data_IF_270836795582
#
_entry.id   IF_270836795582
#
_cell.length_a   1.000
_cell.length_b   1.000
_cell.length_c   1.000
_cell.angle_alpha   90.00
_cell.angle_beta   90.00
_cell.angle_gamma   90.00
#
_symmetry.space_group_name_H-M   'P 1'
#
loop_
_entity.id
_entity.type
_entity.pdbx_description
1 polymer ?
#
# COMPACT_ATOMS: atom_id res chain seq x y z
N UNK A 1 13.30 4.67 -0.64
CA UNK A 1 13.75 3.03 -0.10
C UNK A 1 13.83 1.95 -0.68
N UNK A 2 12.76 2.00 -1.48
CA UNK A 2 12.50 0.71 -2.41
C UNK A 2 13.55 0.40 -3.23
N UNK A 3 13.90 1.64 -3.94
CA UNK A 3 14.67 2.16 -5.15
C UNK A 3 16.53 2.05 -5.36
N UNK A 4 16.76 1.95 -3.62
CA UNK A 4 17.73 2.41 -3.22
C UNK A 4 18.72 1.11 -2.30
N UNK A 5 18.01 0.41 -1.75
CA UNK A 5 18.04 -0.80 -0.44
C UNK A 5 17.38 -2.00 -0.90
N UNK A 6 17.74 -3.16 -1.81
CA UNK A 6 17.14 -4.47 -1.99
C UNK A 6 16.42 -5.02 -1.01
N UNK A 7 16.71 -4.49 0.15
CA UNK A 7 16.27 -5.59 1.31
C UNK A 7 14.64 -4.54 1.60
N UNK A 8 14.94 -2.95 1.24
CA UNK A 8 13.60 -2.61 1.91
C UNK A 8 12.91 -2.73 1.31
N UNK A 9 12.78 -3.59 -0.15
CA UNK A 9 11.21 -4.24 -0.50
C UNK A 9 10.79 -5.30 -0.19
N UNK A 10 12.08 -6.35 0.24
CA UNK A 10 10.98 -7.43 0.89
C UNK A 10 10.50 -6.78 2.01
N UNK A 11 11.59 -6.02 2.93
CA UNK A 11 10.61 -5.77 4.08
C UNK A 11 8.98 -5.08 4.15
N UNK A 12 8.97 -4.30 3.00
CA UNK A 12 7.90 -3.32 3.33
C UNK A 12 6.62 -3.46 2.41
N UNK A 13 6.94 -5.23 1.07
CA UNK A 13 6.20 -5.22 -0.46
C UNK A 13 4.73 -5.49 -0.03
N UNK A 14 4.55 -6.31 0.93
CA UNK A 14 3.63 -7.32 1.78
C UNK A 14 2.47 -6.39 2.43
N UNK A 15 3.08 -5.30 3.11
CA UNK A 15 2.52 -4.21 4.02
C UNK A 15 1.86 -3.25 3.23
N UNK A 16 2.12 -2.80 1.79
CA UNK A 16 1.27 -2.01 0.84
C UNK A 16 1.06 -2.65 -0.44
N UNK A 17 -0.17 -1.66 -0.71
CA UNK A 17 -0.25 -2.14 -1.74
C UNK A 17 -1.10 -1.01 -3.03
N UNK A 18 -0.70 -1.26 -4.04
CA UNK A 18 -0.59 0.26 -5.02
C UNK A 18 -2.12 0.86 -4.92
N UNK A 19 -3.31 0.58 -4.17
CA UNK A 19 -4.14 1.92 -3.69
C UNK A 19 -4.08 1.93 -2.16
N UNK A 20 -2.69 2.04 -1.63
CA UNK A 20 -2.10 2.32 -0.29
C UNK A 20 -2.08 3.88 -0.50
N UNK A 21 -1.19 4.14 -1.61
CA UNK A 21 -0.73 5.26 -2.06
C UNK A 21 -2.18 6.23 -2.23
N UNK A 22 -1.87 7.59 -1.89
CA UNK A 22 -3.08 8.76 -2.44
C UNK A 22 -2.97 9.54 -3.12
N UNK A 23 -1.35 9.59 -3.96
CA UNK A 23 -0.70 9.79 -5.08
C UNK A 23 -0.96 9.19 -6.08
N UNK A 24 -1.97 8.90 -7.41
CA UNK A 24 -1.70 7.72 -8.35
C UNK A 24 -0.05 7.82 -9.29
N UNK A 25 0.21 8.53 -9.24
CA UNK A 25 1.72 8.74 -9.49
C UNK A 25 2.54 7.56 -8.65
N UNK A 26 2.40 7.69 -7.14
CA UNK A 26 3.06 6.76 -6.57
C UNK A 26 2.47 5.54 -6.27
N UNK A 27 1.00 4.79 -7.08
CA UNK A 27 0.48 4.03 -7.32
C UNK A 27 1.14 3.07 -8.56
N UNK A 28 1.39 4.33 -9.29
CA UNK A 28 2.02 3.63 -10.89
C UNK A 28 3.50 3.11 -10.43
N UNK A 29 4.41 3.95 -9.78
CA UNK A 29 5.85 3.39 -9.65
C UNK A 29 5.37 2.61 -8.24
N UNK A 30 4.84 2.31 -7.53
CA UNK A 30 4.78 0.92 -6.45
C UNK A 30 4.53 -0.38 -6.91
N UNK A 31 3.25 -0.19 -8.41
CA UNK A 31 3.08 -1.34 -9.39
C UNK A 31 4.21 -1.75 -9.93
N UNK A 32 4.85 -0.81 -10.72
CA UNK A 32 6.19 -1.30 -11.66
C UNK A 32 7.37 -1.85 -10.63
N UNK A 33 7.35 -1.31 -9.69
CA UNK A 33 8.27 -1.88 -8.47
C UNK A 33 7.48 -3.46 -7.82
N UNK A 34 6.64 -3.72 -7.91
CA UNK A 34 5.77 -4.63 -7.32
C UNK A 34 5.97 -6.07 -8.67
N UNK A 35 5.79 -5.57 -10.24
CA UNK A 35 6.25 -5.99 -11.12
C UNK A 35 7.48 -6.71 -11.18
N UNK A 36 8.35 -5.70 -10.98
CA UNK A 36 9.58 -5.85 -11.02
C UNK A 36 9.93 -7.52 -10.00
N UNK A 37 9.62 -6.59 -8.78
CA UNK A 37 9.78 -8.25 -7.70
C UNK A 37 9.20 -9.45 -7.93
N UNK A 38 8.02 -9.69 -8.21
CA UNK A 38 7.11 -10.77 -8.50
C UNK A 38 7.88 -11.28 -9.87
N UNK A 39 8.60 -10.75 -11.00
CA UNK A 39 9.46 -10.98 -11.69
C UNK A 39 10.94 -11.58 -11.31
N UNK A 40 11.17 -11.31 -10.11
CA UNK A 40 12.71 -11.52 -9.49
C UNK A 40 13.77 -10.22 -10.29
N UNK A 41 13.16 -9.89 -10.88
CA UNK A 41 13.99 -8.85 -11.57
C UNK A 41 14.98 -7.72 -10.23
N UNK A 42 15.43 -7.12 -10.33
CA UNK A 42 16.27 -6.02 -9.54
C UNK A 42 15.28 -4.64 -9.65
N UNK A 43 15.24 -3.82 -8.05
CA UNK A 43 14.02 -2.96 -8.21
C UNK A 43 15.28 -1.53 -7.87
N UNK A 44 15.59 -0.84 -9.13
CA UNK A 44 16.80 -0.01 -8.70
C UNK A 44 16.19 1.72 -9.47
N UNK A 45 16.80 2.26 -9.54
CA UNK A 45 15.80 3.88 -10.48
C UNK A 45 16.13 3.37 -11.80
N UNK A 46 17.03 2.53 -12.48
CA UNK A 46 16.75 2.54 -13.65
C UNK A 46 15.82 1.81 -14.27
N UNK A 47 15.17 0.05 -13.88
CA UNK A 47 14.77 -0.94 -13.74
C UNK A 47 13.14 -0.17 -13.62
N UNK A 48 12.94 0.41 -12.50
CA UNK A 48 11.80 1.24 -12.60
C UNK A 48 11.29 1.81 -13.44
N UNK A 49 12.09 3.17 -13.47
CA UNK A 49 11.83 3.65 -15.11
C UNK A 49 11.75 3.44 -16.47
N UNK A 50 12.10 2.41 -16.61
CA UNK A 50 11.76 1.51 -17.97
C UNK A 50 11.09 0.64 -17.38
N UNK A 51 10.35 0.32 -16.50
CA UNK A 51 8.98 -0.73 -16.68
C UNK A 51 8.28 0.27 -16.65
N UNK A 52 8.29 1.52 -16.21
CA UNK A 52 7.20 2.49 -16.35
C UNK A 52 7.34 2.54 -17.70
N UNK A 53 8.13 2.93 -18.39
CA UNK A 53 8.34 3.32 -19.87
C UNK A 53 7.19 2.07 -20.89
N UNK A 54 7.96 1.15 -20.43
CA UNK A 54 7.25 -0.43 -20.77
C UNK A 54 5.76 -0.01 -20.95
N UNK A 55 5.24 0.12 -19.73
CA UNK A 55 3.68 0.17 -19.40
C UNK A 55 3.30 1.52 -20.30
N UNK A 56 3.85 2.33 -20.40
CA UNK A 56 3.59 3.63 -21.54
C UNK A 56 2.84 3.91 -20.30
N UNK A 57 3.18 4.00 -19.07
CA UNK A 57 2.77 5.03 -17.87
C UNK A 57 3.84 6.07 -17.49
N UNK A 58 5.29 6.35 -17.65
CA UNK A 58 6.25 6.76 -17.07
C UNK A 58 5.57 8.34 -17.32
N UNK A 59 5.02 9.01 -17.93
CA UNK A 59 4.80 10.93 -18.17
C UNK A 59 3.87 11.07 -17.15
N UNK A 60 3.03 9.74 -16.61
CA UNK A 60 1.64 10.03 -15.89
C UNK A 60 2.40 9.44 -14.44
N UNK A 61 3.11 9.13 -14.39
CA UNK A 61 4.37 8.72 -12.89
C UNK A 61 5.37 9.64 -12.86
N UNK A 62 5.28 11.46 -13.64
CA UNK A 62 5.68 12.14 -13.23
C UNK A 62 7.39 12.68 -14.38
N UNK A 63 7.40 11.26 -14.78
CA UNK A 63 8.50 11.06 -15.68
C UNK A 63 10.21 11.00 -15.10
N UNK A 64 11.01 11.09 -15.76
CA UNK A 64 12.27 10.53 -15.32
C UNK A 64 12.97 10.69 -14.19
N UNK A 65 12.69 12.22 -14.19
CA UNK A 65 13.73 13.30 -13.05
C UNK A 65 12.63 13.11 -11.84
N UNK A 66 11.30 13.32 -11.82
CA UNK A 66 10.21 12.94 -10.53
C UNK A 66 11.29 11.68 -9.80
N UNK A 67 11.25 10.52 -10.78
CA UNK A 67 11.61 8.97 -9.63
C UNK A 67 13.08 9.22 -9.23
N UNK A 68 13.83 10.13 -9.91
CA UNK A 68 14.86 10.32 -9.52
C UNK A 68 15.32 10.99 -7.85
N UNK A 69 14.19 11.97 -8.25
CA UNK A 69 14.08 13.07 -7.42
C UNK A 69 13.50 12.02 -6.08
N UNK A 70 12.78 11.41 -5.94
CA UNK A 70 12.36 10.37 -4.67
C UNK A 70 13.15 9.56 -3.85
N UNK A 71 14.78 9.58 -5.01
CA UNK A 71 15.84 8.51 -4.15
C UNK A 71 16.63 9.82 -3.56
N UNK A 72 16.52 11.03 -3.43
CA UNK A 72 16.98 11.94 -3.30
C UNK A 72 17.03 12.63 -2.19
N UNK A 73 15.72 12.39 -1.96
CA UNK A 73 14.80 12.37 -0.35
C UNK A 73 14.68 11.72 1.03
N UNK A 74 15.27 10.14 0.55
CA UNK A 74 15.16 9.12 1.33
C UNK A 74 16.86 9.15 1.90
N UNK A 75 17.17 9.79 3.26
CA UNK A 75 18.75 9.50 3.86
C UNK A 75 18.73 7.65 4.18
N UNK A 76 18.18 7.25 4.41
CA UNK A 76 18.13 5.91 4.98
C UNK A 76 16.96 4.70 4.16
N UNK A 77 17.07 3.48 4.00
CA UNK A 77 15.98 2.38 3.83
C UNK A 77 15.58 1.80 5.41
N UNK A 78 16.29 1.93 6.30
CA UNK A 78 16.26 0.87 7.87
C UNK A 78 14.85 1.49 8.27
N UNK A 79 14.06 2.24 8.47
CA UNK A 79 12.92 2.53 8.51
C UNK A 79 11.70 2.51 7.46
N UNK A 80 11.94 1.74 6.79
CA UNK A 80 11.12 1.58 4.96
C UNK A 80 9.80 0.81 5.92
N UNK A 81 9.76 0.18 6.70
CA UNK A 81 8.95 -0.83 7.33
C UNK A 81 7.68 0.35 8.26
N UNK A 82 8.47 1.09 9.01
CA UNK A 82 7.71 1.83 9.76
C UNK A 82 7.24 3.02 8.86
N UNK A 83 7.76 3.35 7.70
CA UNK A 83 6.90 4.36 6.98
C UNK A 83 5.36 3.80 6.06
N UNK A 84 5.68 2.72 5.52
CA UNK A 84 4.94 1.73 4.77
C UNK A 84 3.52 1.23 6.13
N UNK A 85 3.80 0.83 7.48
CA UNK A 85 2.62 1.14 8.02
C UNK A 85 1.91 2.52 8.20
N UNK A 86 2.73 3.72 8.38
CA UNK A 86 1.84 5.18 7.93
C UNK A 86 1.28 4.81 7.04
N UNK A 87 1.81 4.46 5.86
CA UNK A 87 0.87 4.73 3.97
C UNK A 87 -0.15 3.70 4.56
N UNK A 88 -0.36 2.49 4.97
CA UNK A 88 -0.89 1.61 5.07
C UNK A 88 -2.07 2.14 6.36
N UNK A 89 -1.63 2.63 7.23
CA UNK A 89 -2.66 3.03 8.41
C UNK A 89 -3.38 4.36 7.78
N UNK A 90 -2.61 5.09 6.58
CA UNK A 90 -3.59 6.21 6.09
C UNK A 90 -4.58 5.53 4.86
N UNK A 91 -3.94 4.77 4.15
CA UNK A 91 -5.26 3.92 3.80
C UNK A 91 -6.40 3.60 4.64
N UNK A 92 -6.25 2.72 5.74
CA UNK A 92 -7.34 2.08 6.47
C UNK A 92 -8.03 3.34 6.38
N UNK A 93 -7.54 4.54 7.04
CA UNK A 93 -7.97 5.57 7.01
C UNK A 93 -9.55 6.44 5.93
N UNK A 94 -8.72 6.17 4.83
CA UNK A 94 -9.66 6.57 3.81
C UNK A 94 -10.65 5.91 3.38
N UNK A 95 -10.29 3.90 3.16
CA UNK A 95 -11.60 3.28 3.37
C UNK A 95 -12.40 3.39 4.27
N UNK A 96 -12.20 3.53 5.50
CA UNK A 96 -12.97 3.75 6.97
C UNK A 96 -14.37 5.20 6.43
N UNK A 97 -13.84 6.13 6.02
CA UNK A 97 -14.30 7.51 5.56
C UNK A 97 -15.13 7.27 4.43
N UNK A 98 -14.61 6.46 3.16
CA UNK A 98 -15.69 6.11 2.17
C UNK A 98 -16.20 5.02 2.55
N UNK A 99 -16.61 4.31 3.31
CA UNK A 99 -17.36 3.02 3.34
C UNK A 99 -18.27 3.74 4.37
N UNK A 100 -18.01 4.68 5.33
CA UNK A 100 -19.25 4.98 6.23
C UNK A 100 -19.73 6.13 5.56
N UNK A 101 -19.39 7.44 4.78
CA UNK A 101 -20.15 7.76 3.68
C UNK A 101 -21.29 7.19 2.80
N UNK A 102 -20.65 6.36 2.16
CA UNK A 102 -21.92 5.35 1.62
C UNK A 102 -23.11 5.05 2.71
N UNK A 103 -22.77 4.47 3.60
CA UNK A 103 -23.43 3.87 4.88
C UNK A 103 -24.93 5.28 5.05
N UNK A 104 -23.78 6.36 5.49
CA UNK A 104 -24.56 7.39 6.06
C UNK A 104 -25.75 8.00 4.55
N UNK A 105 -25.28 8.04 3.14
CA UNK A 105 -25.87 8.03 2.03
C UNK A 105 -26.96 7.66 1.85
N UNK A 106 -26.73 6.09 1.59
CA UNK A 106 -27.68 5.36 1.98
C UNK A 106 -28.85 4.80 2.68
N UNK A 107 -28.66 5.10 4.01
CA UNK A 107 -29.47 5.36 5.17
C UNK A 107 -30.36 6.62 5.21
N UNK A 108 -30.53 7.22 4.26
CA UNK A 108 -30.88 8.80 3.93
C UNK A 108 -31.88 8.49 3.01
N UNK A 109 -31.74 7.23 2.01
CA UNK A 109 -32.30 7.03 0.74
C UNK A 109 -33.73 6.28 1.44
N UNK A 110 -35.09 6.55 1.25
CA UNK A 110 -36.48 5.96 1.51
C UNK A 110 -36.71 5.03 0.89
N UNK A 111 -35.85 4.31 -0.26
CA UNK A 111 -35.88 3.34 -1.18
C UNK A 111 -34.84 1.92 -0.93
N UNK A 112 -34.65 2.40 0.04
CA UNK A 112 -32.81 1.13 0.35
C UNK A 112 -33.87 0.27 1.15
N UNK A 113 -33.73 -1.35 1.16
CA UNK A 113 -33.57 -1.89 1.95
C UNK A 113 -33.21 -1.92 3.48
N UNK A 114 -33.48 -1.82 4.44
CA UNK A 114 -32.68 -1.44 5.45
C UNK A 114 -31.62 -2.99 6.44
N UNK A 115 -32.05 -4.30 5.94
CA UNK A 115 -31.25 -5.83 5.45
C UNK A 115 -30.74 -5.29 4.66
N UNK A 116 -30.58 -4.96 3.49
CA UNK A 116 -29.53 -4.76 2.55
C UNK A 116 -28.53 -4.08 3.05
N UNK A 117 -29.14 -2.59 3.45
CA UNK A 117 -27.94 -1.74 3.82
C UNK A 117 -27.31 -2.16 4.61
N UNK A 118 -27.66 -2.87 6.25
CA UNK A 118 -26.84 -3.66 6.51
C UNK A 118 -25.57 -4.90 6.53
N UNK A 119 -26.02 -5.44 5.84
CA UNK A 119 -25.06 -6.32 4.75
C UNK A 119 -24.04 -5.79 3.95
N UNK A 120 -24.11 -4.68 3.25
CA UNK A 120 -23.02 -3.97 2.66
C UNK A 120 -22.70 -3.28 3.23
N UNK A 121 -23.16 -2.73 4.59
CA UNK A 121 -22.02 -1.99 5.73
C UNK A 121 -21.14 -3.03 6.40
N UNK A 122 -21.92 -3.95 6.58
CA UNK A 122 -20.86 -5.08 7.28
C UNK A 122 -19.69 -5.72 6.18
N UNK A 123 -20.04 -6.44 4.85
CA UNK A 123 -19.32 -6.31 3.61
C UNK A 123 -17.85 -5.04 3.87
N UNK A 124 -18.35 -4.11 3.61
CA UNK A 124 -17.45 -2.91 3.61
C UNK A 124 -16.90 -2.94 4.48
N UNK A 125 -17.22 -3.07 5.91
CA UNK A 125 -16.10 -2.97 7.02
C UNK A 125 -15.49 -4.53 7.10
N UNK A 126 -16.09 -5.46 6.41
CA UNK A 126 -15.45 -6.93 6.46
C UNK A 126 -14.21 -6.77 5.75
N UNK A 127 -14.43 -6.18 4.46
CA UNK A 127 -13.28 -5.95 3.28
C UNK A 127 -12.27 -5.35 3.94
N UNK A 128 -12.26 -3.65 4.25
CA UNK A 128 -11.35 -3.30 5.08
C UNK A 128 -10.68 -4.05 6.39
N UNK A 129 -11.34 -4.62 7.22
CA UNK A 129 -10.74 -5.61 7.70
C UNK A 129 -9.73 -6.77 7.49
N UNK A 130 -10.17 -7.77 6.54
CA UNK A 130 -9.44 -8.80 5.81
C UNK A 130 -8.07 -8.36 4.89
N UNK A 131 -8.65 -7.42 4.23
CA UNK A 131 -7.35 -6.76 3.45
C UNK A 131 -6.21 -5.87 4.61
N UNK A 132 -6.25 -5.91 6.03
CA UNK A 132 -5.13 -5.40 6.96
C UNK A 132 -4.99 -6.36 8.05
N UNK A 133 -5.60 -6.91 8.52
CA UNK A 133 -5.37 -8.25 9.36
C UNK A 133 -4.51 -9.03 9.03
N UNK A 134 -4.39 -9.51 7.35
CA UNK A 134 -3.28 -9.99 7.22
C UNK A 134 -1.56 -9.71 7.31
N UNK A 135 -1.37 -8.54 7.16
CA UNK A 135 -0.45 -7.73 7.83
C UNK A 135 -0.22 -7.39 9.27
N UNK A 136 -1.40 -7.50 10.41
CA UNK A 136 -0.97 -7.43 11.92
C UNK A 136 -0.76 -8.92 12.20
N UNK A 137 -1.91 -10.08 11.91
CA UNK A 137 -1.31 -11.64 11.90
C UNK A 137 0.33 -11.67 12.21
N UNK A 138 0.84 -11.23 10.56
CA UNK A 138 2.61 -11.65 10.75
C UNK A 138 3.07 -11.02 11.92
N UNK A 139 2.99 -10.10 12.00
CA UNK A 139 3.41 -8.78 13.40
C UNK A 139 3.50 -9.12 14.86
N UNK A 140 2.66 -9.88 15.24
CA UNK A 140 2.42 -10.37 16.51
C UNK A 140 3.52 -11.91 16.42
N UNK A 141 3.40 -12.71 15.48
CA UNK A 141 4.22 -13.58 15.41
C UNK A 141 5.51 -13.51 15.58
N UNK A 142 6.02 -12.25 14.57
CA UNK A 142 7.34 -12.02 14.52
C UNK A 142 7.76 -11.11 15.97
N UNK A 143 7.29 -10.49 16.88
CA UNK A 143 7.29 -9.99 17.71
C UNK A 143 7.53 -10.85 19.04
N UNK A 144 6.82 -12.24 18.90
CA UNK A 144 6.72 -13.06 19.81
C UNK A 144 7.84 -13.74 19.91
N UNK A 145 8.01 -14.42 18.65
CA UNK A 145 9.43 -14.90 18.19
C UNK A 145 10.74 -13.83 18.57
N UNK A 146 10.62 -12.85 18.42
CA UNK A 146 12.05 -11.84 18.80
C UNK A 146 12.07 -11.81 19.93
N UNK A 147 10.84 -11.52 20.80
CA UNK A 147 11.15 -11.40 22.52
C UNK A 147 11.31 -13.11 23.13
N UNK A 148 11.02 -13.94 22.63
CA UNK A 148 11.27 -15.22 23.02
C UNK A 148 12.55 -16.23 22.50
N UNK A 149 13.59 -15.02 21.91
CA UNK A 149 14.77 -15.10 21.09
C UNK A 149 15.88 -13.95 22.04
N UNK A 150 15.15 -13.44 23.06
CA UNK A 150 16.47 -12.09 24.01
C UNK A 150 15.74 -12.81 25.59
N UNK A 151 15.90 -14.16 25.70
CA UNK A 151 15.45 -14.83 26.91
C UNK A 151 16.45 -16.00 26.91
#
# INVERSE_FOLDING_TARGET
AFMIDKDAVTNAIEILREDSFYDERHQLIFKAIRKLFEHTQPVDILTVTEELRKMGRLEEAGGPFYITSLTNRVASAAHVEHHARIVSQKFIQRELIRVSTRIVHDAYEDTTDVFELLDDAEKGLFNIADQNLRTSYNELEGLLTATIKEI
#
